data_IF_645396971434
#
_entry.id   IF_645396971434
#
_cell.length_a   1.000
_cell.length_b   1.000
_cell.length_c   1.000
_cell.angle_alpha   90.00
_cell.angle_beta   90.00
_cell.angle_gamma   90.00
#
_symmetry.space_group_name_H-M   'P 1'
#
loop_
_entity.id
_entity.type
_entity.pdbx_description
1 polymer ?
#
# COMPACT_ATOMS: atom_id res chain seq x y z
N UNK A 1 -41.97 46.54 -5.41
CA UNK A 1 -41.65 45.25 -4.50
C UNK A 1 -40.15 45.79 -4.03
N UNK A 2 -39.81 45.99 -3.00
CA UNK A 2 -38.82 45.95 -2.03
C UNK A 2 -37.68 45.20 -2.45
N UNK A 3 -36.71 45.10 -3.22
CA UNK A 3 -35.40 44.35 -2.86
C UNK A 3 -34.68 45.03 -2.13
N UNK A 4 -34.22 43.91 -0.98
CA UNK A 4 -33.32 44.74 0.06
C UNK A 4 -31.85 44.39 -0.54
N UNK A 5 -30.99 45.69 -0.52
CA UNK A 5 -29.91 45.38 -0.92
C UNK A 5 -28.85 44.52 0.40
N UNK A 6 -28.08 44.23 0.12
CA UNK A 6 -27.04 43.72 1.05
C UNK A 6 -26.05 44.81 0.92
N UNK A 7 -25.43 45.04 2.26
CA UNK A 7 -24.32 45.68 2.95
C UNK A 7 -23.16 45.09 2.36
N UNK A 8 -22.34 45.78 1.68
CA UNK A 8 -20.80 45.14 1.25
C UNK A 8 -20.07 44.83 2.77
N UNK A 9 -20.25 45.61 4.43
CA UNK A 9 -20.46 44.86 5.54
C UNK A 9 -20.61 43.67 6.28
N UNK A 10 -21.68 43.58 5.74
CA UNK A 10 -22.34 42.22 6.33
C UNK A 10 -21.89 40.93 5.34
N UNK A 11 -21.61 41.27 4.09
CA UNK A 11 -20.83 40.35 3.28
C UNK A 11 -19.17 40.31 3.94
N UNK A 12 -18.42 41.26 4.07
CA UNK A 12 -17.32 41.45 4.60
C UNK A 12 -17.37 40.28 6.07
N UNK A 13 -17.85 40.51 6.93
CA UNK A 13 -18.10 39.78 8.33
C UNK A 13 -18.62 38.18 8.19
N UNK A 14 -19.25 38.11 6.84
CA UNK A 14 -19.63 36.52 6.65
C UNK A 14 -18.40 35.78 6.44
N UNK A 15 -17.58 36.54 5.31
CA UNK A 15 -16.15 35.92 4.63
C UNK A 15 -15.24 35.84 5.59
N UNK A 16 -15.35 36.60 6.53
CA UNK A 16 -14.26 36.98 7.94
C UNK A 16 -14.84 35.60 8.82
N UNK A 17 -15.64 35.44 9.32
CA UNK A 17 -16.27 34.20 9.83
C UNK A 17 -15.91 33.18 9.17
N UNK A 18 -15.95 32.97 8.45
CA UNK A 18 -16.25 31.78 7.13
C UNK A 18 -14.13 31.38 7.32
N UNK A 19 -13.27 32.43 7.21
CA UNK A 19 -12.03 32.57 6.64
C UNK A 19 -11.52 31.75 8.11
N UNK A 20 -12.11 32.33 9.54
CA UNK A 20 -11.36 31.22 10.70
C UNK A 20 -12.11 30.20 10.72
N UNK A 21 -13.03 30.02 10.87
CA UNK A 21 -13.35 28.22 10.85
C UNK A 21 -12.84 27.26 9.90
N UNK A 22 -12.66 28.03 8.04
CA UNK A 22 -12.00 27.06 7.68
C UNK A 22 -10.48 26.97 8.24
N UNK A 23 -9.74 28.42 8.79
CA UNK A 23 -8.52 27.70 8.54
C UNK A 23 -8.32 26.82 9.97
N UNK A 24 -9.11 26.48 11.18
CA UNK A 24 -9.19 25.65 11.89
C UNK A 24 -9.69 24.32 11.94
N UNK A 25 -10.55 24.06 10.88
CA UNK A 25 -11.16 23.31 10.10
C UNK A 25 -10.50 22.48 9.08
N UNK A 26 -9.41 22.98 8.22
CA UNK A 26 -8.70 23.16 7.27
C UNK A 26 -7.85 21.41 7.59
N UNK A 27 -6.64 22.19 8.40
CA UNK A 27 -5.72 21.19 8.71
C UNK A 27 -6.36 20.04 9.48
N UNK A 28 -7.66 20.11 10.45
CA UNK A 28 -7.91 18.63 10.88
C UNK A 28 -8.62 18.29 10.31
N UNK A 29 -9.38 18.10 9.55
CA UNK A 29 -10.14 17.35 8.18
C UNK A 29 -8.99 16.80 7.18
N UNK A 30 -7.79 17.47 7.12
CA UNK A 30 -6.54 16.90 6.35
C UNK A 30 -6.04 15.63 6.74
N UNK A 31 -5.55 15.79 8.56
CA UNK A 31 -5.44 14.81 9.35
C UNK A 31 -6.51 13.73 9.61
N UNK A 32 -7.67 14.06 9.49
CA UNK A 32 -8.63 13.06 10.03
C UNK A 32 -8.45 11.85 8.71
N UNK A 33 -8.70 12.80 7.54
CA UNK A 33 -8.45 12.19 5.81
C UNK A 33 -7.20 11.47 5.92
N UNK A 34 -5.92 11.52 6.19
CA UNK A 34 -4.82 10.78 6.51
C UNK A 34 -5.26 9.67 7.59
N UNK A 35 -5.59 9.97 8.17
CA UNK A 35 -5.94 8.45 9.41
C UNK A 35 -6.58 7.88 9.00
N UNK A 36 -8.17 8.23 8.34
CA UNK A 36 -8.72 7.11 7.36
C UNK A 36 -8.43 6.17 6.78
N UNK A 37 -7.26 6.89 5.38
CA UNK A 37 -6.26 5.91 4.70
C UNK A 37 -5.55 4.89 5.46
N UNK A 38 -4.63 5.59 6.58
CA UNK A 38 -4.03 4.43 7.05
C UNK A 38 -4.98 2.84 7.50
N UNK A 39 -5.79 3.48 8.50
CA UNK A 39 -6.92 2.28 9.14
C UNK A 39 -7.43 1.44 7.63
N UNK A 40 -8.03 2.24 6.55
CA UNK A 40 -8.17 1.80 5.55
C UNK A 40 -7.45 0.90 4.89
N UNK A 41 -5.74 1.16 4.81
CA UNK A 41 -5.07 0.28 4.43
C UNK A 41 -4.37 -0.55 4.81
N UNK A 42 -4.45 -0.53 6.18
CA UNK A 42 -3.89 -1.80 6.81
C UNK A 42 -5.27 -2.67 7.44
N UNK A 43 -6.55 -2.31 6.96
CA UNK A 43 -7.73 -2.78 6.60
C UNK A 43 -7.74 -3.73 5.57
N UNK A 44 -7.24 -3.32 4.21
CA UNK A 44 -7.25 -3.78 3.15
C UNK A 44 -5.63 -5.03 3.47
N UNK A 45 -4.70 -4.69 3.50
CA UNK A 45 -4.04 -5.50 3.90
C UNK A 45 -4.18 -7.08 4.63
N UNK A 46 -4.50 -6.79 6.15
CA UNK A 46 -5.69 -8.17 6.72
C UNK A 46 -6.27 -8.56 5.97
N UNK A 47 -7.39 -8.24 5.28
CA UNK A 47 -8.09 -8.78 4.17
C UNK A 47 -7.38 -9.86 3.44
N UNK A 48 -6.56 -9.22 2.56
CA UNK A 48 -5.63 -9.60 1.65
C UNK A 48 -4.92 -10.84 2.14
N UNK A 49 -3.89 -10.47 3.42
CA UNK A 49 -3.75 -11.62 4.07
C UNK A 49 -4.41 -12.59 4.67
N UNK A 50 -5.54 -12.62 4.99
CA UNK A 50 -6.24 -13.73 4.96
C UNK A 50 -6.80 -14.31 4.05
N UNK A 51 -6.94 -14.03 2.63
CA UNK A 51 -6.93 -14.63 1.42
C UNK A 51 -5.95 -15.23 0.75
N UNK A 52 -4.62 -14.36 1.23
CA UNK A 52 -3.14 -15.41 1.24
C UNK A 52 -3.33 -16.25 1.82
N UNK A 53 -3.35 -16.81 2.81
CA UNK A 53 -3.34 -17.81 3.90
C UNK A 53 -4.48 -18.68 3.17
N UNK A 54 -5.57 -18.16 3.09
CA UNK A 54 -6.63 -19.09 2.24
C UNK A 54 -5.94 -19.92 1.13
N UNK A 55 -5.37 -19.09 0.12
CA UNK A 55 -4.43 -19.68 -0.96
C UNK A 55 -3.89 -20.33 -1.02
N UNK A 56 -2.45 -20.44 0.23
CA UNK A 56 -1.60 -21.10 0.58
C UNK A 56 -2.57 -22.44 1.47
N UNK A 57 -3.44 -22.40 1.67
CA UNK A 57 -3.61 -24.10 2.32
C UNK A 57 -3.87 -24.57 0.83
N UNK A 58 -4.69 -24.34 0.47
CA UNK A 58 -5.16 -24.49 -1.02
C UNK A 58 -4.13 -25.22 -2.41
N UNK A 59 -2.96 -24.12 -2.18
CA UNK A 59 -1.74 -24.12 -2.96
C UNK A 59 -0.42 -24.56 -2.41
N UNK A 60 -0.44 -24.94 -1.14
CA UNK A 60 0.75 -24.91 -0.52
C UNK A 60 1.87 -24.08 -0.28
N UNK A 61 1.95 -23.15 -0.91
CA UNK A 61 2.08 -22.22 -1.47
C UNK A 61 1.27 -20.86 -0.99
N UNK A 62 1.93 -19.73 -0.59
CA UNK A 62 1.39 -18.35 -1.06
C UNK A 62 1.38 -17.54 -2.49
N UNK A 63 0.63 -16.93 -3.04
CA UNK A 63 0.48 -16.39 -4.41
C UNK A 63 2.33 -16.16 -5.24
N UNK A 64 2.67 -17.27 -6.00
CA UNK A 64 4.24 -16.87 -6.76
C UNK A 64 4.18 -16.24 -7.50
N UNK A 65 5.36 -15.26 -8.27
CA UNK A 65 5.11 -14.62 -9.93
C UNK A 65 6.32 -15.66 -10.74
N UNK A 66 6.21 -16.83 -10.19
CA UNK A 66 6.90 -17.79 -11.31
C UNK A 66 6.50 -19.07 -11.45
N UNK A 67 6.79 -19.82 -12.60
CA UNK A 67 6.90 -21.82 -12.09
C UNK A 67 7.84 -22.35 -11.96
N UNK A 68 8.35 -23.00 -10.97
CA UNK A 68 9.28 -23.51 -10.36
C UNK A 68 10.38 -23.41 -11.08
N UNK A 69 11.96 -23.04 -10.53
CA UNK A 69 13.17 -22.92 -11.58
C UNK A 69 13.60 -21.76 -10.99
N UNK A 70 13.28 -20.63 -10.51
CA UNK A 70 13.83 -19.85 -9.75
C UNK A 70 14.41 -19.81 -8.38
N UNK A 71 15.09 -20.81 -7.89
CA UNK A 71 15.48 -20.90 -6.51
C UNK A 71 17.24 -21.51 -7.04
N UNK A 72 17.10 -21.71 -8.35
CA UNK A 72 18.83 -21.74 -8.94
C UNK A 72 19.29 -20.80 -9.36
N UNK A 73 18.56 -19.48 -9.55
CA UNK A 73 19.63 -18.72 -10.03
C UNK A 73 19.31 -17.29 -11.82
N UNK A 74 18.26 -19.23 -12.45
CA UNK A 74 17.79 -18.41 -13.92
C UNK A 74 16.03 -18.47 -13.86
N UNK A 75 15.57 -17.18 -13.56
CA UNK A 75 14.29 -17.19 -13.28
C UNK A 75 14.33 -17.12 -15.33
N UNK A 76 13.22 -18.08 -15.93
CA UNK A 76 13.00 -17.81 -17.14
C UNK A 76 11.83 -18.28 -17.17
N UNK A 77 11.40 -17.37 -17.52
CA UNK A 77 9.11 -17.15 -17.60
C UNK A 77 9.22 -16.06 -16.97
N UNK A 78 7.98 -14.94 -17.70
CA UNK A 78 7.34 -13.73 -17.63
C UNK A 78 7.38 -13.63 -16.09
N UNK A 79 7.84 -12.70 -15.42
CA UNK A 79 7.84 -12.17 -14.23
C UNK A 79 6.28 -11.03 -14.00
N UNK A 80 5.96 -12.22 -13.34
CA UNK A 80 4.34 -11.49 -13.35
C UNK A 80 4.77 -9.87 -12.40
N UNK A 81 4.38 -9.08 -12.94
CA UNK A 81 4.54 -7.81 -12.17
C UNK A 81 3.99 -8.19 -10.58
N UNK A 82 4.98 -7.23 -9.85
CA UNK A 82 4.61 -7.49 -8.13
C UNK A 82 3.34 -7.25 -7.51
N UNK A 83 2.65 -6.36 -8.68
CA UNK A 83 1.05 -6.12 -8.76
C UNK A 83 0.09 -7.08 -9.03
N UNK A 84 0.22 -7.81 -9.93
CA UNK A 84 -0.55 -8.70 -10.74
C UNK A 84 -0.70 -9.89 -9.95
N UNK A 85 0.53 -10.09 -9.59
CA UNK A 85 0.50 -11.58 -8.13
C UNK A 85 -0.90 -12.06 -7.61
N UNK A 86 -1.59 -10.81 -6.91
CA UNK A 86 -2.88 -11.34 -6.02
C UNK A 86 -3.59 -11.16 -7.01
N UNK A 87 -3.61 -11.36 -8.68
CA UNK A 87 -4.65 -11.86 -9.10
C UNK A 87 -5.19 -13.05 -8.97
N UNK A 88 -4.42 -13.65 -8.87
CA UNK A 88 -4.51 -15.46 -7.90
C UNK A 88 -5.41 -15.76 -6.88
N UNK A 89 -5.88 -14.49 -6.26
CA UNK A 89 -6.44 -14.60 -5.27
C UNK A 89 -7.88 -14.37 -5.84
N UNK A 90 -8.15 -13.39 -6.92
CA UNK A 90 -9.39 -13.69 -7.82
C UNK A 90 -10.08 -14.53 -8.99
N UNK A 91 -8.62 -15.06 -9.56
CA UNK A 91 -9.04 -16.05 -10.52
C UNK A 91 -8.06 -17.36 -10.40
N UNK A 92 -8.09 -18.47 -10.73
CA UNK A 92 -9.37 -19.04 -11.13
C UNK A 92 -10.26 -19.46 -9.68
N UNK A 93 -10.00 -19.56 -8.61
CA UNK A 93 -10.29 -19.80 -7.66
C UNK A 93 -10.44 -18.26 -6.63
N UNK A 94 -11.90 -17.97 -5.91
CA UNK A 94 -11.97 -16.81 -5.77
C UNK A 94 -11.79 -16.95 -4.22
N UNK A 95 -10.76 -16.51 -3.90
CA UNK A 95 -10.20 -16.54 -2.27
C UNK A 95 -10.97 -15.23 -1.54
N UNK A 96 -10.87 -14.22 -2.72
CA UNK A 96 -11.19 -12.62 -2.48
C UNK A 96 -12.08 -12.25 -3.56
N UNK A 97 -13.17 -11.33 -3.25
CA UNK A 97 -14.02 -10.62 -4.27
C UNK A 97 -13.45 -10.06 -5.41
N UNK A 98 -12.14 -8.65 -5.22
CA UNK A 98 -11.23 -8.33 -5.95
C UNK A 98 -10.30 -7.70 -4.74
N UNK A 99 -8.93 -7.50 -5.22
CA UNK A 99 -7.98 -6.82 -5.28
C UNK A 99 -8.21 -5.90 -4.70
N UNK A 100 -7.91 -4.68 -3.35
CA UNK A 100 -8.02 -3.37 -3.17
C UNK A 100 -7.17 -2.72 -3.69
N UNK A 101 -6.97 -1.25 -4.30
CA UNK A 101 -6.16 -0.44 -4.92
C UNK A 101 -5.61 0.07 -3.30
N UNK A 102 -4.11 0.71 -3.31
CA UNK A 102 -3.42 1.05 -2.06
C UNK A 102 -3.91 2.65 -1.91
N UNK A 103 -4.52 2.68 -1.34
CA UNK A 103 -4.91 4.75 -0.83
C UNK A 103 -3.89 5.22 -0.61
N UNK A 104 -2.70 4.95 -0.81
CA UNK A 104 -1.78 5.91 -0.63
C UNK A 104 -0.68 6.19 -2.34
N UNK A 105 -0.90 4.94 -2.84
CA UNK A 105 -0.06 5.28 -4.26
C UNK A 105 -0.39 6.14 -4.82
N UNK A 106 0.59 6.84 -5.30
CA UNK A 106 0.50 8.24 -6.12
C UNK A 106 0.86 7.86 -7.24
N UNK A 107 0.63 8.30 -8.36
CA UNK A 107 0.98 8.26 -9.73
C UNK A 107 2.39 7.69 -9.95
N UNK A 108 3.46 7.76 -9.01
CA UNK A 108 5.05 7.96 -9.19
C UNK A 108 5.62 6.83 -9.80
N UNK A 109 5.15 5.91 -9.45
CA UNK A 109 5.52 4.43 -10.28
C UNK A 109 5.19 4.33 -11.40
N UNK A 110 4.42 4.67 -11.97
CA UNK A 110 3.97 5.08 -13.11
C UNK A 110 5.40 5.03 -14.25
N UNK A 111 6.12 5.10 -13.84
CA UNK A 111 7.17 5.07 -14.59
C UNK A 111 8.34 4.36 -14.85
N UNK A 112 8.28 3.03 -14.33
CA UNK A 112 9.25 2.05 -13.44
C UNK A 112 8.61 0.70 -13.94
N UNK A 113 7.31 0.23 -13.87
CA UNK A 113 6.78 -0.98 -14.66
C UNK A 113 5.14 -0.65 -14.53
N UNK A 114 4.88 -0.72 -15.69
CA UNK A 114 3.63 -0.87 -16.52
C UNK A 114 2.32 -1.71 -15.55
N UNK A 115 1.88 -1.32 -14.66
CA UNK A 115 0.87 -1.67 -13.79
C UNK A 115 -0.27 -0.81 -13.63
N UNK A 116 -1.63 -1.36 -14.41
CA UNK A 116 -2.76 -0.31 -14.59
C UNK A 116 -3.38 -0.64 -13.21
N UNK A 117 -3.22 -0.95 -11.85
CA UNK A 117 -4.07 -1.66 -11.60
C UNK A 117 -3.68 -0.70 -9.67
N UNK A 118 -2.70 -0.34 -9.79
CA UNK A 118 -2.60 0.50 -8.56
C UNK A 118 -2.22 -0.61 -7.32
N UNK A 119 -2.54 -1.52 -6.82
CA UNK A 119 -2.74 -2.73 -6.04
C UNK A 119 -1.54 -2.60 -5.12
N UNK A 120 -1.61 -3.03 -3.70
CA UNK A 120 -0.76 -3.22 -2.83
C UNK A 120 0.72 -4.04 -3.57
N UNK A 121 1.79 -3.51 -3.83
CA UNK A 121 3.26 -4.07 -3.77
C UNK A 121 3.00 -5.30 -2.98
N UNK A 122 3.23 -6.56 -3.47
CA UNK A 122 3.95 -7.83 -2.75
C UNK A 122 4.77 -8.60 -3.46
N UNK A 123 5.53 -9.27 -1.97
CA UNK A 123 6.81 -9.91 -2.07
C UNK A 123 6.91 -11.59 -1.25
N UNK A 124 8.02 -12.14 -2.24
CA UNK A 124 7.64 -13.44 -1.37
C UNK A 124 9.58 -13.31 -1.42
N UNK A 125 9.86 -14.17 -0.49
CA UNK A 125 11.40 -14.23 -0.58
C UNK A 125 12.28 -14.64 -0.89
N UNK A 126 12.01 -15.57 -2.13
CA UNK A 126 12.49 -16.21 -3.38
C UNK A 126 13.10 -14.98 -3.89
N UNK A 127 12.13 -13.60 -4.56
CA UNK A 127 12.56 -12.62 -4.93
C UNK A 127 13.15 -11.57 -3.69
N UNK A 128 13.14 -11.55 -2.45
CA UNK A 128 13.44 -10.54 -1.37
C UNK A 128 15.11 -10.54 -1.59
N UNK A 129 15.81 -11.51 -2.42
CA UNK A 129 17.31 -11.10 -2.46
C UNK A 129 17.89 -11.35 -3.64
N UNK A 130 16.66 -10.89 -4.93
CA UNK A 130 17.55 -11.44 -6.21
C UNK A 130 16.31 -10.58 -7.10
N UNK A 131 16.82 -9.20 -7.64
CA UNK A 131 15.93 -8.21 -8.74
C UNK A 131 15.02 -7.72 -8.35
N UNK A 132 15.05 -6.49 -8.10
CA UNK A 132 14.07 -5.59 -7.77
C UNK A 132 13.11 -5.24 -6.50
N UNK A 133 13.73 -6.26 -5.53
CA UNK A 133 13.11 -6.13 -4.13
C UNK A 133 14.01 -4.80 -3.36
N UNK A 134 13.06 -4.60 -2.09
CA UNK A 134 13.65 -3.16 -1.80
C UNK A 134 15.07 -4.31 -0.57
N UNK A 135 15.75 -3.22 -0.33
CA UNK A 135 17.73 -4.01 0.05
C UNK A 135 16.65 -4.25 1.85
N UNK A 136 17.03 -5.35 1.82
CA UNK A 136 17.08 -5.53 3.38
C UNK A 136 15.50 -5.95 3.57
N UNK A 137 14.68 -6.21 2.78
CA UNK A 137 13.65 -6.61 2.42
C UNK A 137 13.79 -8.32 3.46
N UNK A 138 13.96 -9.20 2.47
CA UNK A 138 14.88 -10.03 3.29
C UNK A 138 15.03 -10.48 4.64
N UNK A 139 15.53 -9.39 5.58
CA UNK A 139 15.88 -9.24 7.00
C UNK A 139 14.56 -8.79 7.84
N UNK A 140 13.70 -8.39 6.99
CA UNK A 140 12.47 -7.87 7.83
C UNK A 140 11.51 -9.22 8.20
N UNK A 141 11.57 -10.55 7.44
CA UNK A 141 10.78 -11.68 7.45
C UNK A 141 11.19 -12.21 8.69
N UNK A 142 10.05 -12.35 9.43
CA UNK A 142 10.62 -13.02 10.60
C UNK A 142 10.82 -14.21 10.66
N UNK A 143 11.06 -15.08 9.64
CA UNK A 143 11.58 -16.47 9.52
C UNK A 143 12.71 -16.59 8.71
N UNK A 144 13.61 -16.67 9.22
CA UNK A 144 14.81 -16.99 8.05
C UNK A 144 15.16 -18.04 7.69
N UNK A 145 14.51 -18.89 8.45
CA UNK A 145 14.86 -20.20 7.77
C UNK A 145 13.92 -20.99 6.72
N UNK A 146 12.58 -20.32 7.01
CA UNK A 146 11.59 -20.99 5.88
C UNK A 146 11.00 -19.76 5.48
N UNK A 147 12.06 -19.07 4.11
CA UNK A 147 11.86 -18.21 3.43
C UNK A 147 10.72 -18.39 2.59
N UNK A 148 11.12 -19.48 1.90
CA UNK A 148 9.67 -19.80 0.97
C UNK A 148 8.33 -20.25 1.20
N UNK A 149 7.85 -19.95 2.20
CA UNK A 149 6.64 -19.88 3.04
C UNK A 149 5.97 -18.17 3.67
N UNK A 150 6.74 -17.81 3.89
CA UNK A 150 6.60 -16.01 3.86
C UNK A 150 5.94 -15.47 2.49
N UNK A 151 5.57 -14.29 3.30
CA UNK A 151 4.69 -13.20 1.93
C UNK A 151 4.69 -11.72 2.70
N UNK A 152 5.28 -10.76 2.06
CA UNK A 152 4.48 -9.43 2.52
C UNK A 152 4.32 -8.58 2.04
N UNK A 153 3.25 -7.92 2.46
CA UNK A 153 2.54 -6.47 1.60
C UNK A 153 3.13 -5.41 2.25
N UNK A 154 2.87 -4.33 1.24
CA UNK A 154 3.57 -3.07 1.66
C UNK A 154 2.24 -2.07 0.93
N UNK A 155 2.57 -1.11 1.42
CA UNK A 155 1.88 0.66 1.10
C UNK A 155 2.85 1.69 0.98
N UNK A 156 3.00 2.40 0.60
CA UNK A 156 3.95 3.79 0.57
C UNK A 156 3.86 4.78 1.64
N UNK A 157 2.44 4.51 2.73
CA UNK A 157 2.15 5.37 4.18
C UNK A 157 2.12 6.44 3.54
N UNK A 158 1.99 7.35 4.64
CA UNK A 158 1.70 8.75 4.63
C UNK A 158 2.28 9.88 3.87
N UNK A 159 3.96 9.83 3.72
CA UNK A 159 4.33 10.22 3.44
C UNK A 159 4.78 10.20 1.53
N UNK A 160 4.05 8.64 1.01
CA UNK A 160 3.87 8.45 0.08
C UNK A 160 5.40 8.81 -0.71
N UNK A 161 6.18 8.58 -0.28
CA UNK A 161 8.04 7.66 -0.33
C UNK A 161 7.58 6.52 -0.71
N UNK A 162 8.09 5.44 -1.29
CA UNK A 162 8.38 3.98 -1.74
C UNK A 162 9.70 3.97 -1.15
N UNK A 163 10.22 3.45 0.43
CA UNK A 163 11.41 3.57 0.42
C UNK A 163 12.06 2.47 0.07
N UNK A 164 11.33 1.23 -0.58
CA UNK A 164 11.63 0.27 -1.17
C UNK A 164 11.98 0.22 -2.43
N UNK A 165 11.54 1.07 -3.19
CA UNK A 165 12.27 1.60 -4.53
C UNK A 165 13.10 2.40 -4.59
N UNK A 166 13.49 3.00 -3.71
CA UNK A 166 15.31 3.37 -3.25
C UNK A 166 16.40 2.83 -3.14
N UNK A 167 16.04 1.31 -2.92
CA UNK A 167 17.34 0.46 -2.85
C UNK A 167 18.02 0.77 -1.18
N UNK A 168 17.86 2.15 -0.53
CA UNK A 168 17.72 1.76 0.98
C UNK A 168 17.10 1.18 1.97
N UNK A 169 17.49 1.03 3.30
CA UNK A 169 16.72 0.23 4.05
C UNK A 169 15.38 0.61 4.28
N UNK A 170 14.91 -0.66 4.28
CA UNK A 170 13.15 -0.42 4.52
C UNK A 170 12.97 0.34 6.32
N UNK A 171 12.24 1.45 5.90
CA UNK A 171 12.14 1.87 7.14
C UNK A 171 10.49 1.80 7.64
N UNK A 172 9.78 0.63 8.24
CA UNK A 172 8.97 0.50 8.56
C UNK A 172 7.33 1.50 9.34
N UNK A 173 6.59 1.87 8.82
CA UNK A 173 5.94 2.86 9.66
C UNK A 173 5.81 2.24 10.96
N UNK A 174 5.76 3.84 11.95
CA UNK A 174 5.49 3.48 13.07
C UNK A 174 4.37 4.44 13.23
N UNK A 175 3.67 3.35 14.28
CA UNK A 175 2.25 4.04 14.74
C UNK A 175 2.67 5.12 15.69
N UNK A 176 3.21 5.07 16.09
CA UNK A 176 3.38 6.47 17.29
C UNK A 176 4.09 7.97 16.88
N UNK A 177 4.47 7.51 15.50
CA UNK A 177 4.75 8.51 14.42
C UNK A 177 3.34 9.01 13.60
N UNK A 178 2.67 8.04 13.42
CA UNK A 178 1.19 8.24 13.37
C UNK A 178 0.68 9.17 11.20
N UNK A 179 0.73 10.35 11.51
CA UNK A 179 0.43 11.21 10.28
C UNK A 179 1.88 11.52 9.71
N UNK A 180 3.11 11.50 10.36
CA UNK A 180 4.20 12.12 9.87
C UNK A 180 5.48 10.91 9.74
N UNK A 181 5.00 9.49 9.82
CA UNK A 181 5.74 8.11 9.60
C UNK A 181 6.41 8.45 8.28
N UNK A 182 7.60 8.43 8.04
CA UNK A 182 8.34 8.34 7.18
C UNK A 182 8.56 7.27 6.52
N UNK A 183 7.95 6.07 6.77
CA UNK A 183 7.99 4.86 6.47
C UNK A 183 7.00 3.87 6.32
N UNK A 184 6.95 3.00 5.17
CA UNK A 184 6.43 1.95 4.62
C UNK A 184 5.38 1.11 5.43
N UNK A 185 3.83 1.01 5.31
CA UNK A 185 3.25 0.55 6.06
C UNK A 185 2.86 -1.02 5.45
N UNK A 186 3.92 -2.53 6.79
CA UNK A 186 4.42 -3.69 5.84
C UNK A 186 3.24 -4.15 6.97
N UNK A 187 2.83 -5.87 6.34
CA UNK A 187 2.53 -6.59 6.35
C UNK A 187 3.05 -7.76 5.75
N UNK A 188 3.29 -8.60 7.41
CA UNK A 188 4.03 -9.93 6.87
C UNK A 188 3.09 -11.25 7.16
N UNK A 189 3.40 -12.59 6.27
CA UNK A 189 2.63 -13.91 6.92
C UNK A 189 3.53 -14.53 6.40
N UNK A 190 2.60 -16.27 6.69
CA UNK A 190 3.21 -17.53 6.46
C UNK A 190 2.45 -18.48 5.68
#
# INVERSE_FOLDING_TARGET
MRTSAFTLIELLIVVAIIGILAAIAVPNFINAQIKAKIAGAQADMRNIGTAIESYRIDNNNPPRSYTEGCYTGQCVGSQMSRYTRLSKLTTPVSYMSSVPVDKFNTTELQMATSDPHNTYPYWEPVMADGYRTPAGLGRHFPNQARPNRQWALMSFGPDGDFEAAGGGDLAPYEVSNGLVSNGDIMRFGF
#
